data_IF_320961206047
#
_entry.id   IF_320961206047
#
_cell.length_a   1.000
_cell.length_b   1.000
_cell.length_c   1.000
_cell.angle_alpha   90.00
_cell.angle_beta   90.00
_cell.angle_gamma   90.00
#
_symmetry.space_group_name_H-M   'P 1'
#
loop_
_entity.id
_entity.type
_entity.pdbx_description
1 polymer ?
#
# COMPACT_ATOMS: atom_id res chain seq x y z
N UNK A 1 63.58 23.91 -31.63
CA UNK A 1 63.08 22.36 -30.65
C UNK A 1 61.67 22.40 -30.60
N UNK A 2 61.05 21.25 -30.62
CA UNK A 2 59.40 21.15 -30.38
C UNK A 2 58.54 21.31 -30.87
N UNK A 3 58.36 20.89 -32.17
CA UNK A 3 57.19 19.73 -32.31
C UNK A 3 55.93 19.54 -32.42
N UNK A 4 54.87 19.10 -33.41
CA UNK A 4 53.47 18.08 -33.21
C UNK A 4 52.43 19.94 -33.07
N UNK A 5 51.27 19.57 -33.77
CA UNK A 5 50.97 18.45 -34.12
C UNK A 5 50.40 18.40 -35.68
N UNK A 6 51.08 17.08 -36.38
CA UNK A 6 49.81 16.29 -37.03
C UNK A 6 48.79 16.97 -37.73
N UNK A 7 49.03 16.76 -39.21
CA UNK A 7 47.45 16.51 -40.06
C UNK A 7 46.59 15.32 -39.50
N UNK A 8 45.83 15.24 -39.10
CA UNK A 8 44.62 14.25 -39.13
C UNK A 8 44.35 14.62 -40.48
N UNK A 9 44.47 13.65 -41.74
CA UNK A 9 43.79 13.48 -42.81
C UNK A 9 42.61 12.98 -42.44
N UNK A 10 41.56 13.97 -42.83
CA UNK A 10 39.92 13.24 -43.14
C UNK A 10 39.90 13.34 -44.68
N UNK A 11 40.27 12.08 -45.00
CA UNK A 11 39.79 11.49 -46.22
C UNK A 11 38.38 11.84 -46.84
N UNK A 12 37.93 12.46 -46.75
CA UNK A 12 36.20 12.34 -47.56
C UNK A 12 36.60 12.33 -49.09
N UNK A 13 35.82 11.32 -49.71
CA UNK A 13 36.34 10.38 -51.33
C UNK A 13 35.35 11.63 -51.82
N UNK A 14 35.37 12.73 -52.15
CA UNK A 14 34.48 13.51 -53.15
C UNK A 14 35.08 14.00 -53.81
N UNK A 15 35.39 14.11 -55.39
CA UNK A 15 35.91 14.66 -56.46
C UNK A 15 35.60 15.76 -56.74
N UNK A 16 35.94 16.53 -55.52
CA UNK A 16 35.93 18.02 -56.10
C UNK A 16 37.39 18.69 -56.26
N UNK A 17 37.98 18.68 -57.53
CA UNK A 17 39.47 19.62 -56.98
C UNK A 17 38.82 21.28 -56.78
N UNK A 18 39.37 20.98 -55.31
CA UNK A 18 39.79 22.51 -55.04
C UNK A 18 40.92 23.30 -55.43
N UNK A 19 40.86 23.78 -56.39
CA UNK A 19 41.92 24.51 -57.29
C UNK A 19 41.19 26.15 -56.96
N UNK A 20 41.55 26.69 -55.90
CA UNK A 20 40.45 27.69 -55.83
C UNK A 20 41.68 28.94 -56.05
N UNK A 21 41.24 29.28 -57.70
CA UNK A 21 42.17 30.60 -58.39
C UNK A 21 41.83 31.89 -57.37
N UNK A 22 42.38 32.53 -56.43
CA UNK A 22 42.82 33.46 -56.08
C UNK A 22 42.79 34.62 -56.74
N UNK A 23 42.28 35.37 -57.85
CA UNK A 23 42.49 36.46 -58.45
C UNK A 23 42.41 37.59 -57.17
N UNK A 24 43.82 38.25 -56.90
CA UNK A 24 44.28 39.36 -56.19
C UNK A 24 43.52 39.67 -56.92
N UNK A 25 42.16 41.44 -56.58
CA UNK A 25 41.95 42.62 -56.73
C UNK A 25 42.73 43.42 -56.52
N UNK A 26 43.35 44.42 -57.44
CA UNK A 26 44.46 46.51 -56.90
C UNK A 26 43.16 46.71 -55.78
N UNK A 27 43.74 47.68 -55.03
CA UNK A 27 43.51 48.45 -54.42
C UNK A 27 42.07 49.52 -54.71
N UNK A 28 42.44 49.89 -56.10
CA UNK A 28 41.87 50.70 -57.35
C UNK A 28 40.14 50.06 -57.60
N UNK A 29 40.54 48.65 -57.79
CA UNK A 29 39.29 47.76 -58.51
C UNK A 29 38.31 47.90 -57.03
N UNK A 30 39.01 47.47 -55.90
CA UNK A 30 37.92 47.13 -54.62
C UNK A 30 37.58 48.61 -54.77
N UNK A 31 38.27 49.94 -54.72
CA UNK A 31 37.73 51.14 -54.21
C UNK A 31 36.27 51.28 -55.84
N UNK A 32 36.52 50.97 -56.70
CA UNK A 32 35.37 51.26 -57.75
C UNK A 32 34.51 50.60 -57.54
N UNK A 33 34.60 49.25 -56.66
CA UNK A 33 33.29 48.67 -56.57
C UNK A 33 32.62 48.85 -55.43
N UNK A 34 33.46 49.70 -54.75
CA UNK A 34 32.26 50.34 -53.30
C UNK A 34 31.55 51.82 -53.85
N UNK A 35 32.12 52.09 -54.72
CA UNK A 35 31.63 53.61 -55.07
C UNK A 35 30.23 53.68 -55.56
N UNK A 36 29.65 51.53 -56.17
CA UNK A 36 28.87 52.06 -57.46
C UNK A 36 27.55 51.35 -55.95
N UNK A 37 27.88 51.17 -54.76
CA UNK A 37 27.20 50.56 -54.10
C UNK A 37 26.71 51.67 -53.58
N UNK A 38 24.59 52.24 -53.71
CA UNK A 38 24.01 53.02 -53.11
C UNK A 38 24.37 52.83 -51.55
N UNK A 39 25.48 53.06 -50.98
CA UNK A 39 25.14 53.16 -49.50
C UNK A 39 26.57 54.19 -49.14
N UNK A 40 27.03 55.10 -49.50
CA UNK A 40 28.50 55.71 -49.64
C UNK A 40 27.68 57.65 -48.84
N UNK A 41 27.20 57.62 -47.28
CA UNK A 41 27.69 58.44 -45.85
C UNK A 41 26.67 58.43 -45.01
N UNK A 42 26.98 57.44 -43.97
CA UNK A 42 25.74 57.28 -43.03
C UNK A 42 25.47 59.02 -42.18
N UNK A 43 24.95 59.35 -42.46
CA UNK A 43 24.78 60.92 -41.92
C UNK A 43 23.62 60.06 -40.18
N UNK A 44 24.58 60.81 -39.23
CA UNK A 44 24.27 60.51 -37.89
C UNK A 44 22.78 60.67 -37.48
N UNK A 45 21.85 60.02 -37.37
CA UNK A 45 20.23 60.65 -36.78
C UNK A 45 20.03 61.12 -35.70
N UNK A 46 20.37 62.54 -35.51
CA UNK A 46 20.02 63.15 -34.10
C UNK A 46 18.66 62.81 -33.49
N UNK A 47 18.07 62.96 -32.53
CA UNK A 47 17.15 62.91 -31.80
C UNK A 47 16.09 64.03 -32.20
N UNK A 48 16.56 65.17 -32.17
CA UNK A 48 15.83 66.37 -32.59
C UNK A 48 15.40 66.66 -33.76
N UNK A 49 15.78 65.82 -34.90
CA UNK A 49 15.79 65.73 -36.14
C UNK A 49 14.20 64.53 -36.23
N UNK A 50 14.94 63.63 -36.04
CA UNK A 50 13.43 62.53 -35.81
C UNK A 50 12.50 63.25 -34.89
N UNK A 51 12.25 63.89 -34.04
CA UNK A 51 11.13 64.58 -33.34
C UNK A 51 10.50 65.64 -34.17
N UNK A 52 11.54 66.44 -35.16
CA UNK A 52 10.90 67.23 -36.13
C UNK A 52 10.16 66.98 -36.96
N UNK A 53 10.08 65.62 -37.47
CA UNK A 53 9.70 65.13 -38.40
C UNK A 53 8.71 64.35 -38.30
N UNK A 54 8.66 63.59 -36.85
CA UNK A 54 7.65 63.42 -36.36
C UNK A 54 6.74 64.15 -36.49
N UNK A 55 7.05 65.51 -35.77
CA UNK A 55 5.91 66.56 -36.22
C UNK A 55 5.42 67.03 -36.86
N UNK A 56 6.04 66.76 -38.35
CA UNK A 56 5.54 67.00 -39.68
C UNK A 56 4.56 65.63 -39.84
N UNK A 57 4.16 64.19 -39.25
CA UNK A 57 3.44 63.36 -39.43
C UNK A 57 4.24 62.42 -40.28
N UNK A 58 5.38 62.73 -40.70
CA UNK A 58 6.06 60.99 -41.01
C UNK A 58 5.96 59.88 -40.32
N UNK A 59 5.94 58.99 -41.01
CA UNK A 59 5.78 57.56 -40.67
C UNK A 59 6.94 57.21 -40.28
N UNK A 60 7.72 55.97 -39.13
CA UNK A 60 8.93 55.92 -38.73
C UNK A 60 9.95 54.85 -40.02
N UNK A 61 9.00 54.60 -41.17
CA UNK A 61 9.61 54.08 -42.11
C UNK A 61 9.92 55.09 -43.53
N UNK A 62 9.39 56.35 -43.51
CA UNK A 62 9.90 57.44 -44.39
C UNK A 62 10.75 58.30 -43.86
N UNK A 63 10.99 58.39 -42.25
CA UNK A 63 11.74 59.35 -41.41
C UNK A 63 13.34 57.96 -41.82
N UNK A 64 12.86 57.23 -41.83
CA UNK A 64 14.52 55.63 -41.15
C UNK A 64 14.67 56.16 -42.94
N UNK A 65 13.53 56.40 -44.32
CA UNK A 65 14.49 56.76 -45.70
C UNK A 65 15.13 57.89 -45.89
N UNK A 66 14.43 58.84 -45.12
CA UNK A 66 15.35 60.44 -45.47
C UNK A 66 17.19 60.29 -44.44
N UNK A 67 16.85 59.35 -43.42
CA UNK A 67 18.40 59.00 -42.89
C UNK A 67 19.10 58.11 -43.17
N UNK A 68 18.74 57.50 -44.61
CA UNK A 68 19.51 56.39 -45.48
C UNK A 68 19.63 55.36 -44.16
N UNK A 69 18.85 55.02 -43.22
CA UNK A 69 19.12 53.79 -42.23
C UNK A 69 17.43 53.05 -42.77
N UNK A 70 18.73 52.20 -41.91
CA UNK A 70 17.52 50.58 -41.87
C UNK A 70 16.50 51.15 -41.05
N UNK A 71 15.02 50.31 -41.02
CA UNK A 71 14.44 50.61 -40.35
C UNK A 71 14.40 50.35 -38.90
N UNK A 72 14.89 48.97 -38.36
CA UNK A 72 15.46 48.14 -37.54
C UNK A 72 16.45 49.09 -36.70
N UNK A 73 17.49 49.77 -37.34
CA UNK A 73 18.25 50.88 -36.93
C UNK A 73 18.07 51.90 -36.12
N UNK A 74 16.87 52.55 -36.52
CA UNK A 74 15.93 53.77 -36.31
C UNK A 74 15.42 52.85 -34.67
N UNK A 75 14.94 51.78 -34.80
CA UNK A 75 13.87 51.24 -33.31
C UNK A 75 15.51 51.00 -32.47
N UNK A 76 16.56 50.54 -32.67
CA UNK A 76 17.48 50.33 -31.71
C UNK A 76 18.00 51.81 -31.08
N UNK A 77 18.23 53.04 -32.47
CA UNK A 77 18.06 54.62 -31.78
C UNK A 77 17.33 54.68 -31.21
N UNK A 78 15.98 55.10 -31.49
CA UNK A 78 14.77 55.23 -30.29
C UNK A 78 15.09 54.65 -29.02
N UNK A 79 14.91 53.41 -28.88
CA UNK A 79 15.10 52.57 -27.74
C UNK A 79 16.24 52.57 -26.75
N UNK A 80 17.11 52.71 -27.59
CA UNK A 80 18.78 52.54 -26.60
C UNK A 80 19.58 54.33 -26.56
N UNK A 81 19.17 54.92 -27.58
CA UNK A 81 19.40 56.30 -27.32
C UNK A 81 19.06 57.26 -27.15
N UNK A 82 17.45 57.37 -27.84
CA UNK A 82 17.13 58.21 -27.53
C UNK A 82 15.69 58.19 -26.02
N UNK A 83 15.73 56.67 -25.71
CA UNK A 83 14.63 56.77 -24.82
C UNK A 83 13.18 56.36 -24.75
N UNK A 84 12.68 56.78 -25.99
CA UNK A 84 11.13 56.60 -26.46
C UNK A 84 10.91 55.26 -26.62
N UNK A 85 10.48 54.18 -25.06
CA UNK A 85 9.85 53.27 -25.27
C UNK A 85 8.15 53.07 -25.38
N UNK A 86 7.56 52.41 -26.24
CA UNK A 86 6.36 52.05 -26.46
C UNK A 86 5.54 52.04 -25.11
N UNK A 87 4.87 52.91 -24.56
CA UNK A 87 3.70 52.88 -23.22
C UNK A 87 2.96 52.07 -23.19
N UNK A 88 3.34 50.99 -22.92
CA UNK A 88 2.09 49.57 -22.41
C UNK A 88 0.95 50.41 -22.38
N UNK A 89 -0.58 49.39 -22.46
CA UNK A 89 -1.42 50.31 -22.72
C UNK A 89 -2.12 49.46 -21.61
N UNK A 90 -2.53 50.29 -20.62
CA UNK A 90 -2.98 50.02 -19.12
C UNK A 90 -4.13 48.89 -19.29
N UNK A 91 -4.54 48.64 -20.58
CA UNK A 91 -5.19 47.12 -20.21
C UNK A 91 -4.29 46.12 -20.46
N UNK A 92 -3.28 45.77 -20.91
CA UNK A 92 -2.64 44.09 -20.97
C UNK A 92 -1.82 44.66 -18.91
N UNK A 93 -1.66 45.47 -18.22
CA UNK A 93 -1.22 45.30 -16.85
C UNK A 93 -2.51 44.91 -15.76
N UNK A 94 -3.81 45.45 -16.46
CA UNK A 94 -4.68 45.35 -15.59
C UNK A 94 -5.75 43.89 -15.96
N UNK A 95 -5.40 43.07 -17.14
CA UNK A 95 -5.33 41.92 -17.39
C UNK A 95 -4.29 40.83 -16.73
N UNK A 96 -3.13 41.13 -16.36
CA UNK A 96 -2.04 40.44 -16.07
C UNK A 96 -2.38 40.31 -14.66
N UNK A 97 -2.79 41.32 -14.10
CA UNK A 97 -2.98 41.67 -12.37
C UNK A 97 -4.37 40.97 -12.07
N UNK A 98 -5.96 40.74 -13.30
CA UNK A 98 -6.55 40.07 -13.17
C UNK A 98 -6.44 38.41 -12.68
N UNK A 99 -5.50 38.23 -13.80
CA UNK A 99 -5.25 36.65 -14.19
C UNK A 99 -4.70 36.39 -13.00
N UNK A 100 -3.21 37.16 -12.12
CA UNK A 100 -2.97 36.71 -11.09
C UNK A 100 -3.47 36.13 -10.31
N UNK A 101 -4.58 37.30 -9.95
CA UNK A 101 -5.42 37.36 -8.56
C UNK A 101 -6.57 36.10 -8.66
N UNK A 102 -6.91 35.83 -10.13
CA UNK A 102 -7.90 34.34 -10.29
C UNK A 102 -7.08 33.68 -9.73
N UNK A 103 -5.74 32.88 -10.53
CA UNK A 103 -4.92 31.70 -10.21
C UNK A 103 -4.77 32.00 -8.64
N UNK A 104 -4.06 32.97 -8.03
CA UNK A 104 -4.00 32.95 -6.50
C UNK A 104 -5.39 32.61 -5.69
N UNK A 105 -6.61 32.87 -6.05
CA UNK A 105 -7.46 32.12 -5.55
C UNK A 105 -8.14 31.22 -5.79
N UNK A 106 -8.06 30.46 -6.44
CA UNK A 106 -8.24 29.16 -7.23
C UNK A 106 -7.32 28.43 -6.60
N UNK A 107 -6.26 28.42 -6.01
CA UNK A 107 -4.99 27.83 -5.03
C UNK A 107 -5.58 28.18 -3.63
N UNK A 108 -6.02 29.27 -3.44
CA UNK A 108 -6.58 29.18 -2.27
C UNK A 108 -7.51 28.08 -1.82
N UNK A 109 -8.70 28.05 -2.55
CA UNK A 109 -9.60 27.46 -2.94
C UNK A 109 -9.60 26.21 -2.82
N UNK A 110 -8.29 25.25 -3.44
CA UNK A 110 -8.15 24.03 -3.53
C UNK A 110 -7.70 23.57 -2.06
N UNK A 111 -7.16 24.45 -1.37
CA UNK A 111 -5.97 24.27 -0.18
C UNK A 111 -7.34 24.34 0.95
N UNK A 112 -8.06 24.52 0.80
CA UNK A 112 -9.18 24.97 1.77
C UNK A 112 -9.89 23.24 1.20
N UNK A 113 -10.12 22.96 0.65
CA UNK A 113 -11.13 21.95 0.13
C UNK A 113 -10.45 20.50 0.40
N UNK A 114 -8.86 20.73 0.29
CA UNK A 114 -8.06 19.79 0.85
C UNK A 114 -7.45 19.43 2.49
N UNK A 115 -7.78 20.50 3.18
CA UNK A 115 -7.80 21.25 4.62
C UNK A 115 -9.57 20.26 5.16
N UNK A 116 -10.56 20.31 4.66
CA UNK A 116 -11.94 19.76 4.58
C UNK A 116 -12.00 18.31 4.57
N UNK A 117 -11.30 18.01 3.62
CA UNK A 117 -10.70 16.53 3.36
C UNK A 117 -9.84 15.86 4.70
N UNK A 118 -8.91 16.51 4.97
CA UNK A 118 -7.93 16.22 5.95
C UNK A 118 -8.84 15.88 7.06
N UNK A 119 -9.52 17.34 7.66
CA UNK A 119 -10.22 17.18 9.13
C UNK A 119 -11.02 16.16 8.73
N UNK A 120 -11.87 15.98 7.65
CA UNK A 120 -12.75 14.72 7.78
C UNK A 120 -12.33 13.34 8.04
N UNK A 121 -10.96 13.20 7.49
CA UNK A 121 -10.09 12.05 7.19
C UNK A 121 -9.59 11.58 8.66
N UNK A 122 -9.08 12.67 9.51
CA UNK A 122 -9.45 12.71 11.55
C UNK A 122 -10.09 11.94 11.95
N UNK A 123 -11.75 12.53 11.49
CA UNK A 123 -12.59 12.11 12.08
C UNK A 123 -12.77 10.66 12.06
N UNK A 124 -12.75 10.55 10.79
CA UNK A 124 -13.23 9.15 10.48
C UNK A 124 -11.65 8.09 11.16
N UNK A 125 -10.44 8.30 11.27
CA UNK A 125 -9.52 7.54 11.72
C UNK A 125 -9.73 7.48 12.90
N UNK A 126 -10.31 8.45 14.06
CA UNK A 126 -10.80 8.64 15.47
C UNK A 126 -11.54 7.79 15.69
N UNK A 127 -12.91 7.74 14.39
CA UNK A 127 -14.09 7.00 14.76
C UNK A 127 -14.04 5.39 15.13
N UNK A 128 -12.88 4.98 13.81
CA UNK A 128 -12.68 3.20 13.40
C UNK A 128 -11.67 3.32 14.34
N UNK A 129 -10.74 4.23 14.95
CA UNK A 129 -10.02 3.27 16.36
C UNK A 129 -10.77 3.48 17.37
N UNK A 130 -12.06 3.95 17.94
CA UNK A 130 -12.73 3.77 18.79
C UNK A 130 -13.44 2.60 18.92
N UNK A 131 -14.09 2.59 17.03
CA UNK A 131 -15.05 1.17 16.89
C UNK A 131 -13.86 0.21 17.34
N UNK A 132 -12.89 0.08 16.62
CA UNK A 132 -11.52 -1.02 16.66
C UNK A 132 -11.31 -0.93 17.96
N UNK A 133 -11.46 -0.34 19.05
CA UNK A 133 -11.62 -0.45 20.52
C UNK A 133 -12.33 -1.66 21.04
N UNK A 134 -13.77 -1.10 20.87
CA UNK A 134 -14.71 -1.70 21.34
C UNK A 134 -14.53 -3.08 21.02
N UNK A 135 -14.53 -3.44 19.66
CA UNK A 135 -14.28 -4.79 19.09
C UNK A 135 -13.62 -5.30 19.26
N UNK A 136 -12.47 -4.89 19.97
CA UNK A 136 -11.02 -5.69 20.64
C UNK A 136 -12.16 -5.96 22.38
N UNK A 137 -11.99 -5.06 22.69
CA UNK A 137 -13.13 -5.53 24.39
C UNK A 137 -14.12 -6.82 24.17
N UNK A 138 -15.06 -6.63 22.76
CA UNK A 138 -16.30 -7.79 22.65
C UNK A 138 -15.51 -8.85 22.38
N UNK A 139 -14.34 -9.10 21.39
CA UNK A 139 -13.87 -10.08 21.08
C UNK A 139 -12.58 -10.85 22.28
N UNK A 140 -12.30 -10.25 23.08
CA UNK A 140 -11.73 -10.53 24.53
C UNK A 140 -12.91 -11.20 25.70
N UNK A 141 -13.92 -9.92 26.17
CA UNK A 141 -14.81 -10.60 27.03
C UNK A 141 -15.94 -12.06 25.90
N UNK A 142 -16.10 -12.07 24.81
CA UNK A 142 -16.37 -13.33 24.49
C UNK A 142 -15.40 -14.53 24.40
N UNK A 143 -13.83 -14.11 24.89
CA UNK A 143 -12.72 -15.27 24.52
C UNK A 143 -12.77 -16.02 26.17
N UNK A 144 -12.58 -14.92 26.97
CA UNK A 144 -12.93 -14.78 28.15
C UNK A 144 -14.14 -15.95 28.79
N UNK A 145 -15.73 -15.86 28.45
CA UNK A 145 -16.15 -16.44 28.43
C UNK A 145 -16.29 -17.70 27.98
N UNK A 146 -15.46 -17.62 27.11
CA UNK A 146 -15.53 -19.42 25.75
C UNK A 146 -14.81 -19.92 26.54
N UNK A 147 -13.86 -19.21 27.03
CA UNK A 147 -12.46 -20.53 28.06
C UNK A 147 -13.17 -20.86 29.55
N UNK A 148 -13.70 -20.03 30.09
CA UNK A 148 -14.63 -20.30 31.44
C UNK A 148 -15.44 -21.56 31.15
N UNK A 149 -16.25 -21.35 30.49
CA UNK A 149 -17.63 -22.23 29.91
C UNK A 149 -16.72 -23.86 29.19
N UNK A 150 -15.70 -23.59 28.36
CA UNK A 150 -14.62 -24.63 28.42
C UNK A 150 -14.22 -25.36 29.80
N UNK A 151 -13.36 -24.77 30.27
CA UNK A 151 -13.07 -25.30 31.59
C UNK A 151 -14.26 -25.72 32.19
N UNK A 152 -15.08 -24.93 32.58
CA UNK A 152 -16.57 -26.02 33.43
C UNK A 152 -16.40 -27.52 32.89
N UNK A 153 -16.83 -27.39 31.32
CA UNK A 153 -17.19 -28.48 30.56
C UNK A 153 -16.12 -29.67 30.87
N UNK A 154 -15.12 -29.08 30.94
CA UNK A 154 -13.95 -30.39 30.70
C UNK A 154 -14.09 -30.97 32.27
N UNK A 155 -14.31 -30.18 33.43
CA UNK A 155 -14.14 -30.58 34.86
C UNK A 155 -15.04 -31.11 35.26
N UNK A 156 -16.70 -31.03 34.38
CA UNK A 156 -17.62 -31.79 34.78
C UNK A 156 -17.53 -33.33 33.93
N UNK A 157 -16.36 -33.21 32.64
CA UNK A 157 -16.57 -34.88 32.07
C UNK A 157 -15.17 -35.28 32.91
N UNK A 158 -14.51 -34.61 33.34
CA UNK A 158 -13.45 -35.79 33.75
C UNK A 158 -14.21 -36.31 35.31
N UNK A 159 -14.80 -35.85 36.17
CA UNK A 159 -16.01 -36.13 37.12
C UNK A 159 -16.49 -37.45 36.72
N UNK A 160 -17.75 -36.83 35.46
CA UNK A 160 -18.08 -38.11 34.84
C UNK A 160 -17.37 -38.99 34.59
N UNK A 161 -16.61 -39.01 34.06
CA UNK A 161 -15.43 -40.03 33.60
C UNK A 161 -15.10 -41.17 34.75
N UNK A 162 -14.84 -40.56 35.94
CA UNK A 162 -14.27 -40.79 36.86
C UNK A 162 -15.29 -41.62 37.63
N UNK A 163 -16.55 -41.15 37.76
CA UNK A 163 -17.85 -41.90 38.34
C UNK A 163 -18.02 -43.03 37.45
N UNK A 164 -18.09 -43.05 35.57
CA UNK A 164 -18.21 -44.11 34.93
C UNK A 164 -17.03 -45.19 35.42
N UNK A 165 -16.22 -44.94 35.54
CA UNK A 165 -15.06 -45.69 35.69
C UNK A 165 -15.15 -46.67 37.11
N UNK A 166 -15.92 -46.16 38.20
CA UNK A 166 -16.15 -46.75 39.51
C UNK A 166 -17.53 -47.30 38.99
N UNK A 167 -18.71 -46.93 38.66
CA UNK A 167 -19.66 -47.67 38.31
C UNK A 167 -19.11 -48.54 37.68
N UNK A 168 -18.30 -49.02 36.33
CA UNK A 168 -18.05 -50.13 35.98
C UNK A 168 -17.42 -51.56 36.38
N UNK A 169 -16.04 -50.99 37.41
CA UNK A 169 -15.56 -52.03 38.49
C UNK A 169 -16.89 -52.46 39.51
N UNK A 170 -17.99 -51.18 39.70
CA UNK A 170 -19.00 -51.64 40.39
C UNK A 170 -19.83 -53.08 39.93
N UNK A 171 -20.17 -53.03 38.58
CA UNK A 171 -20.91 -53.61 37.62
C UNK A 171 -20.28 -54.96 37.84
N UNK A 172 -18.76 -55.06 37.25
CA UNK A 172 -17.67 -56.24 37.37
C UNK A 172 -17.83 -57.16 38.51
N UNK A 173 -18.39 -56.59 39.62
CA UNK A 173 -17.96 -57.30 41.06
C UNK A 173 -19.17 -57.98 41.22
N UNK A 174 -20.31 -57.39 40.89
CA UNK A 174 -21.74 -57.46 40.95
C UNK A 174 -21.93 -58.96 39.93
N UNK A 175 -21.26 -59.09 38.71
CA UNK A 175 -21.29 -59.85 37.84
C UNK A 175 -20.88 -61.20 38.40
N UNK A 176 -19.50 -60.50 38.76
CA UNK A 176 -18.58 -61.93 39.58
C UNK A 176 -19.67 -62.74 40.53
N UNK A 177 -19.64 -61.38 41.32
CA UNK A 177 -20.84 -62.20 42.91
C UNK A 177 -22.31 -63.02 42.09
N UNK A 178 -23.09 -62.47 41.43
CA UNK A 178 -24.16 -63.30 40.64
C UNK A 178 -23.58 -64.52 39.82
N UNK A 179 -22.54 -64.15 39.38
CA UNK A 179 -21.98 -65.86 38.57
C UNK A 179 -21.49 -66.94 39.94
N UNK A 180 -21.19 -66.47 41.07
CA UNK A 180 -20.50 -67.34 42.11
C UNK A 180 -22.13 -67.52 42.70
N UNK A 181 -22.64 -66.54 43.20
CA UNK A 181 -24.09 -67.23 43.40
C UNK A 181 -25.07 -68.15 42.68
N UNK A 182 -24.87 -68.22 41.50
CA UNK A 182 -25.84 -69.13 40.05
C UNK A 182 -25.05 -70.49 40.37
N UNK A 183 -23.14 -70.53 40.51
CA UNK A 183 -22.75 -71.52 40.53
C UNK A 183 -22.74 -72.25 41.97
N UNK A 184 -22.99 -71.84 42.82
CA UNK A 184 -24.14 -72.34 44.42
C UNK A 184 -25.06 -72.88 44.14
N UNK A 185 -25.93 -71.82 43.59
CA UNK A 185 -27.78 -72.65 43.29
C UNK A 185 -27.83 -73.89 42.56
N UNK A 186 -26.50 -74.01 41.46
CA UNK A 186 -26.68 -75.07 40.99
C UNK A 186 -25.75 -76.19 41.05
N UNK A 187 -25.14 -76.31 42.49
CA UNK A 187 -24.69 -77.38 43.24
C UNK A 187 -25.61 -77.59 44.30
N UNK A 188 -26.49 -77.04 45.11
CA UNK A 188 -27.34 -77.26 45.54
C UNK A 188 -28.13 -78.57 45.72
N UNK A 189 -28.41 -78.99 44.64
CA UNK A 189 -29.83 -80.05 44.88
C UNK A 189 -29.04 -81.59 44.46
N UNK A 190 -27.51 -81.24 44.51
CA UNK A 190 -26.93 -82.64 44.52
C UNK A 190 -26.06 -82.76 46.14
N UNK A 191 -26.02 -81.64 46.70
CA UNK A 191 -25.67 -81.04 48.02
C UNK A 191 -26.97 -81.77 49.23
N UNK A 192 -28.48 -81.37 48.44
CA UNK A 192 -29.39 -81.63 49.54
C UNK A 192 -29.99 -82.85 48.93
N UNK A 193 -29.39 -83.83 48.04
CA UNK A 193 -29.59 -85.31 47.94
C UNK A 193 -28.72 -86.17 48.78
N UNK A 194 -27.33 -85.36 48.55
CA UNK A 194 -26.81 -86.24 49.79
C UNK A 194 -26.81 -86.43 51.40
N UNK A 195 -27.30 -85.16 51.68
CA UNK A 195 -27.90 -84.85 52.96
C UNK A 195 -29.06 -85.78 53.25
N UNK A 196 -29.92 -86.02 52.00
CA UNK A 196 -31.22 -86.54 52.25
C UNK A 196 -30.68 -88.23 52.70
N UNK A 197 -29.60 -88.44 51.91
CA UNK A 197 -28.96 -89.98 52.19
C UNK A 197 -28.65 -90.52 52.82
N UNK A 198 -27.82 -89.60 53.41
CA UNK A 198 -26.96 -89.51 54.96
C UNK A 198 -28.04 -89.42 56.13
N UNK A 199 -29.14 -88.57 56.08
CA UNK A 199 -30.53 -88.97 57.14
C UNK A 199 -31.03 -90.20 57.14
N UNK A 200 -31.42 -90.33 55.80
CA UNK A 200 -31.74 -91.94 55.97
C UNK A 200 -30.72 -93.07 56.18
N UNK A 201 -29.48 -92.78 55.64
CA UNK A 201 -28.75 -93.92 56.28
C UNK A 201 -28.38 -94.07 57.88
N UNK A 202 -28.26 -92.81 58.82
CA UNK A 202 -27.99 -92.71 60.00
C UNK A 202 -29.82 -93.12 60.75
N UNK A 203 -30.76 -93.14 60.29
CA UNK A 203 -32.70 -93.83 60.70
C UNK A 203 -32.04 -95.25 60.42
N UNK A 204 -31.79 -96.25 59.75
CA UNK A 204 -31.70 -96.94 58.78
C UNK A 204 -30.38 -97.77 60.50
N UNK A 205 -29.43 -97.20 61.10
CA UNK A 205 -28.38 -97.67 61.94
C UNK A 205 -29.24 -97.29 63.08
N UNK A 206 -29.72 -96.29 63.54
CA UNK A 206 -30.59 -96.21 65.07
C UNK A 206 -31.60 -97.48 64.98
N UNK A 207 -32.14 -97.74 63.69
CA UNK A 207 -33.17 -98.95 63.68
C UNK A 207 -32.54 -100.03 64.10
N UNK A 208 -31.42 -100.40 63.49
CA UNK A 208 -30.56 -101.61 63.60
C UNK A 208 -29.92 -101.80 65.37
N UNK A 209 -29.80 -100.60 65.71
CA UNK A 209 -29.23 -101.11 67.14
C UNK A 209 -30.58 -101.01 68.09
N UNK A 210 -31.47 -100.32 67.87
CA UNK A 210 -32.93 -100.43 68.49
C UNK A 210 -33.64 -101.68 68.47
N UNK A 211 -33.36 -102.39 67.44
CA UNK A 211 -33.64 -103.92 67.47
C UNK A 211 -32.74 -105.14 68.31
N UNK A 212 -31.47 -104.73 68.09
CA UNK A 212 -30.50 -105.45 68.83
C UNK A 212 -30.80 -105.19 70.45
N UNK A 213 -30.87 -104.44 71.18
CA UNK A 213 -31.27 -103.80 72.61
C UNK A 213 -33.28 -104.90 72.76
N UNK A 214 -33.64 -105.08 72.02
CA UNK A 214 -34.97 -105.46 72.32
C UNK A 214 -34.78 -107.33 72.10
N UNK A 215 -33.59 -107.66 71.26
CA UNK A 215 -33.24 -109.30 71.21
C UNK A 215 -32.44 -109.52 72.52
N UNK A 216 -31.76 -108.88 73.18
CA UNK A 216 -31.09 -109.06 74.43
C UNK A 216 -32.25 -109.53 75.45
N UNK A 217 -32.99 -108.85 76.04
CA UNK A 217 -34.30 -108.68 77.10
C UNK A 217 -35.15 -109.55 76.91
N UNK A 218 -35.36 -110.70 76.15
CA UNK A 218 -35.96 -112.14 75.59
C UNK A 218 -35.46 -113.49 75.23
N UNK A 219 -34.18 -113.55 76.63
CA UNK A 219 -34.00 -115.14 76.85
C UNK A 219 -33.98 -114.81 78.25
#
# INVERSE_FOLDING_TARGET
MWEGIRNSKVERNDGWSSEVTTTRWTQEQVEDYFKDQKGGQKMKATKEAYQDLKAKGMTDKEIAGEFGLAINTLYKYKSTEWGITRKKTEAQENAGIRENQIVSKTDSDKYLELMDKYEKLQREHHQLNNDFSKVEQQRDELTEYATERLNKVLYENEYLKNDYTALCRSYDKLEAENMELKKRLEKQPAENKRINLLERSLLLEYMKEGVADVSQTHC
#
